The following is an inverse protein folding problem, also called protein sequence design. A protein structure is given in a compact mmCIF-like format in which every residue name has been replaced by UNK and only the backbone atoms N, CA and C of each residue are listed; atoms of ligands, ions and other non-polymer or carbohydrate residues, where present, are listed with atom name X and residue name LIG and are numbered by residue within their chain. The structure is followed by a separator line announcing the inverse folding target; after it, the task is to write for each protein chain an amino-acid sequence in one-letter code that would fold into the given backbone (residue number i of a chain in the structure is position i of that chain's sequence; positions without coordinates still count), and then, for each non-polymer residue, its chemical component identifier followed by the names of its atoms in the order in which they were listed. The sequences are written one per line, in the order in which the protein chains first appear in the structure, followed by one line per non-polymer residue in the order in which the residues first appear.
data_IF_435877634946
#
_entry.id   IF_435877634946
#
_cell.length_a   1.000
_cell.length_b   1.000
_cell.length_c   1.000
_cell.angle_alpha   90.00
_cell.angle_beta   90.00
_cell.angle_gamma   90.00
#
_symmetry.space_group_name_H-M   'P 1'
#
loop_
_entity.id
_entity.type
_entity.pdbx_description
1 polymer ?
#
# COMPACT_ATOMS: atom_id res chain seq x y z
N UNK A 1 -61.97 2.64 48.48
CA UNK A 1 -60.82 2.07 47.90
C UNK A 1 -61.10 2.04 46.30
N UNK A 2 -59.51 2.39 45.60
CA UNK A 2 -59.59 2.11 44.53
C UNK A 2 -60.54 2.98 43.08
N UNK A 3 -60.48 3.38 42.25
CA UNK A 3 -59.00 3.82 41.37
C UNK A 3 -59.63 4.85 40.53
N UNK A 4 -58.50 5.92 40.03
CA UNK A 4 -58.66 7.11 39.84
C UNK A 4 -58.57 6.62 37.94
N UNK A 5 -59.42 6.82 37.28
CA UNK A 5 -59.20 6.85 35.90
C UNK A 5 -59.58 8.40 35.16
N UNK A 6 -59.36 9.05 34.77
CA UNK A 6 -59.15 9.50 33.16
C UNK A 6 -58.32 10.09 32.61
N UNK A 7 -57.77 10.67 31.70
CA UNK A 7 -57.60 11.61 30.41
C UNK A 7 -56.71 12.36 30.65
N UNK A 8 -55.52 11.93 30.19
CA UNK A 8 -53.92 12.91 29.79
C UNK A 8 -53.28 11.24 28.80
N UNK A 9 -53.91 10.96 28.39
CA UNK A 9 -53.42 10.18 27.12
C UNK A 9 -53.86 10.54 25.59
N UNK A 10 -53.58 11.75 24.91
CA UNK A 10 -53.71 11.31 23.52
C UNK A 10 -52.59 13.27 22.76
N UNK A 11 -51.69 13.06 22.64
CA UNK A 11 -50.48 13.70 22.46
C UNK A 11 -49.28 13.50 22.64
N UNK A 12 -49.05 12.68 22.65
CA UNK A 12 -47.80 11.68 22.83
C UNK A 12 -47.20 10.84 22.19
N UNK A 13 -47.35 10.20 20.71
CA UNK A 13 -47.40 9.76 19.71
C UNK A 13 -47.10 9.61 18.73
N UNK A 14 -46.77 11.12 18.23
CA UNK A 14 -46.87 11.26 16.59
C UNK A 14 -45.30 11.56 16.18
N UNK A 15 -44.49 11.64 17.45
CA UNK A 15 -42.75 12.53 17.17
C UNK A 15 -41.92 11.16 17.65
N UNK A 16 -42.13 9.96 17.63
CA UNK A 16 -41.14 8.47 17.80
C UNK A 16 -41.28 7.68 16.70
N UNK A 17 -41.53 8.60 15.38
CA UNK A 17 -41.49 7.40 13.53
C UNK A 17 -40.09 8.08 13.45
N UNK A 18 -39.44 9.35 13.38
CA UNK A 18 -38.67 9.49 12.35
C UNK A 18 -37.02 8.98 12.19
N UNK A 19 -37.05 8.50 14.01
CA UNK A 19 -35.63 8.52 14.11
C UNK A 19 -35.03 6.87 13.69
N UNK A 20 -35.71 6.25 12.74
CA UNK A 20 -34.91 4.79 13.24
C UNK A 20 -34.36 4.62 11.70
N UNK A 21 -34.31 5.18 10.60
CA UNK A 21 -34.12 5.35 9.21
C UNK A 21 -32.00 6.15 9.13
N UNK A 22 -31.51 5.32 10.21
CA UNK A 22 -30.03 5.84 10.08
C UNK A 22 -29.44 4.22 9.63
N UNK A 23 -29.92 4.61 7.90
CA UNK A 23 -29.05 3.76 7.44
C UNK A 23 -27.65 3.60 7.21
N UNK A 24 -27.09 2.50 8.08
CA UNK A 24 -26.13 1.79 8.07
C UNK A 24 -25.51 1.92 6.69
N UNK A 25 -24.65 3.02 6.07
CA UNK A 25 -24.30 2.56 5.24
C UNK A 25 -23.23 1.62 5.38
N UNK A 26 -23.06 0.47 4.65
CA UNK A 26 -21.48 -0.99 4.53
C UNK A 26 -20.57 -0.20 4.50
N UNK A 27 -19.93 -0.19 5.91
CA UNK A 27 -18.50 0.33 6.26
C UNK A 27 -17.91 -0.86 5.30
N UNK A 28 -16.65 -0.03 4.28
CA UNK A 28 -16.36 -0.27 3.08
C UNK A 28 -15.31 -0.80 3.67
N UNK A 29 -15.22 -2.37 4.32
CA UNK A 29 -13.95 -2.97 4.70
C UNK A 29 -12.93 -2.70 3.71
N UNK A 30 -12.05 -2.03 3.83
CA UNK A 30 -11.06 -2.04 3.35
C UNK A 30 -10.16 -3.22 2.35
N UNK A 31 -10.71 -3.31 1.26
CA UNK A 31 -10.81 -4.24 0.21
C UNK A 31 -9.31 -3.79 0.22
N UNK A 32 -8.60 -5.45 0.70
CA UNK A 32 -7.80 -5.58 0.42
C UNK A 32 -7.49 -5.71 -1.62
N UNK A 33 -6.29 -5.26 -2.23
CA UNK A 33 -6.20 -5.51 -3.33
C UNK A 33 -6.51 -6.52 -4.05
N UNK A 34 -6.95 -6.66 -5.23
CA UNK A 34 -7.55 -7.96 -5.48
C UNK A 34 -6.55 -8.06 -6.37
N UNK A 35 -6.56 -9.77 -6.66
CA UNK A 35 -5.56 -10.30 -7.26
C UNK A 35 -5.26 -10.62 -8.54
N UNK A 36 -5.88 -10.27 -9.10
CA UNK A 36 -6.26 -9.52 -10.34
C UNK A 36 -5.12 -8.10 -10.33
N UNK A 37 -5.47 -7.20 -9.53
CA UNK A 37 -4.95 -5.97 -9.44
C UNK A 37 -3.87 -6.41 -9.79
N UNK A 38 -3.17 -7.27 -8.28
CA UNK A 38 -1.50 -7.56 -8.22
C UNK A 38 -0.84 -8.20 -9.23
N UNK A 39 -1.45 -8.93 -10.13
CA UNK A 39 -1.31 -9.17 -11.33
C UNK A 39 -0.52 -8.19 -11.83
N UNK A 40 -1.79 -7.71 -12.45
CA UNK A 40 -1.77 -6.51 -13.29
C UNK A 40 -0.41 -5.73 -13.09
N UNK A 41 -0.34 -4.82 -11.67
CA UNK A 41 0.90 -3.68 -11.70
C UNK A 41 2.01 -4.89 -11.55
N UNK A 42 1.84 -6.08 -10.89
CA UNK A 42 3.53 -6.74 -11.38
C UNK A 42 4.14 -7.01 -12.42
N UNK A 43 2.81 -7.51 -13.71
CA UNK A 43 3.13 -7.42 -14.88
C UNK A 43 3.80 -6.54 -15.77
N UNK A 44 3.57 -4.99 -15.58
CA UNK A 44 3.27 -4.02 -15.73
C UNK A 44 4.87 -3.55 -15.09
N UNK A 45 5.14 -3.79 -13.83
CA UNK A 45 6.46 -3.90 -13.01
C UNK A 45 7.69 -4.43 -13.39
N UNK A 46 7.32 -5.45 -13.86
CA UNK A 46 8.20 -6.23 -14.78
C UNK A 46 8.86 -6.05 -16.09
N UNK A 47 7.69 -5.81 -16.79
CA UNK A 47 8.30 -5.41 -18.04
C UNK A 47 8.80 -4.37 -18.53
N UNK A 48 8.84 -2.96 -17.72
CA UNK A 48 8.92 -2.00 -17.45
C UNK A 48 10.56 -2.03 -17.11
N UNK A 49 10.72 -2.73 -15.65
CA UNK A 49 11.48 -3.08 -15.30
C UNK A 49 13.19 -3.64 -16.21
N UNK A 50 12.43 -4.76 -16.92
CA UNK A 50 13.21 -5.19 -18.10
C UNK A 50 13.47 -5.05 -19.02
N UNK A 51 12.94 -3.59 -19.60
CA UNK A 51 13.15 -3.28 -20.87
C UNK A 51 13.82 -1.37 -19.93
N UNK A 52 14.58 -1.39 -19.20
CA UNK A 52 14.91 -0.34 -18.15
C UNK A 52 14.27 1.12 -18.62
N UNK A 53 12.60 0.72 -18.75
CA UNK A 53 11.97 1.68 -18.27
C UNK A 53 11.50 2.23 -16.59
N UNK A 54 12.79 2.33 -16.40
CA UNK A 54 12.77 2.63 -14.68
C UNK A 54 11.69 3.29 -14.46
N UNK A 55 11.60 4.57 -14.84
CA UNK A 55 10.09 5.81 -14.23
C UNK A 55 9.00 4.80 -14.62
N UNK A 56 8.90 4.17 -15.41
CA UNK A 56 7.59 3.41 -15.46
C UNK A 56 7.47 2.27 -14.49
N UNK A 57 8.47 1.50 -14.67
CA UNK A 57 8.47 0.84 -13.31
C UNK A 57 8.27 0.63 -12.18
N UNK A 58 8.95 2.05 -11.60
CA UNK A 58 8.97 2.60 -10.51
C UNK A 58 7.23 2.83 -9.85
N UNK A 59 6.33 3.51 -10.97
CA UNK A 59 5.05 3.83 -10.84
C UNK A 59 4.23 2.36 -10.28
N UNK A 60 4.49 1.33 -10.98
CA UNK A 60 4.02 0.37 -10.66
C UNK A 60 4.14 -0.09 -9.55
N UNK A 61 5.55 0.14 -9.43
CA UNK A 61 6.62 -0.57 -7.63
C UNK A 61 5.61 0.40 -6.51
N UNK A 62 5.37 1.58 -7.12
CA UNK A 62 4.89 2.29 -5.69
C UNK A 62 3.59 1.86 -5.36
N UNK A 63 2.76 1.39 -6.50
CA UNK A 63 1.12 0.59 -5.96
C UNK A 63 1.43 -0.62 -5.57
N UNK A 64 2.61 -1.67 -5.49
CA UNK A 64 3.01 -2.73 -5.35
C UNK A 64 3.86 -2.75 -3.64
N UNK A 65 4.17 -1.71 -3.77
CA UNK A 65 4.75 -1.56 -2.34
C UNK A 65 3.91 -1.25 -1.24
N UNK A 66 2.98 -0.65 -1.60
CA UNK A 66 1.73 0.30 -0.99
C UNK A 66 0.66 -1.36 -0.32
N UNK A 67 0.28 -1.90 -1.47
CA UNK A 67 -0.20 -3.17 -1.59
C UNK A 67 -0.08 -4.27 -1.15
N UNK A 68 0.91 -5.38 -2.04
CA UNK A 68 1.18 -5.83 -2.23
C UNK A 68 2.96 -6.10 -2.19
N UNK A 69 3.92 -5.63 -1.07
CA UNK A 69 4.84 -5.67 -0.71
C UNK A 69 5.83 -6.66 -0.83
N UNK A 70 5.10 -7.73 -1.07
CA UNK A 70 5.94 -9.17 -0.80
C UNK A 70 5.53 -9.80 -2.07
N UNK A 71 4.60 -9.47 -3.09
CA UNK A 71 4.17 -10.55 -4.24
C UNK A 71 5.08 -10.73 -5.08
N UNK A 72 5.01 -11.28 -5.47
CA UNK A 72 4.36 -13.16 -5.52
C UNK A 72 4.93 -14.21 -4.41
N UNK A 73 5.82 -14.00 -4.69
CA UNK A 73 6.96 -14.86 -3.77
C UNK A 73 7.11 -15.03 -2.27
N UNK A 74 6.49 -14.15 -2.15
CA UNK A 74 6.45 -13.64 -0.01
C UNK A 74 7.85 -12.74 -0.02
N UNK A 75 8.40 -12.09 -1.09
CA UNK A 75 9.99 -12.17 -0.76
C UNK A 75 10.52 -10.48 -1.38
N UNK A 76 11.52 -9.96 -1.04
CA UNK A 76 12.03 -8.68 -1.18
C UNK A 76 11.96 -7.99 -2.65
N UNK A 77 11.93 -9.06 -3.47
CA UNK A 77 12.03 -8.68 -5.03
C UNK A 77 11.70 -7.27 -5.49
N UNK A 78 10.51 -7.16 -5.10
CA UNK A 78 10.10 -5.41 -5.71
C UNK A 78 10.68 -4.42 -5.23
N UNK A 79 10.94 -4.41 -3.74
CA UNK A 79 12.00 -3.30 -2.87
C UNK A 79 13.35 -3.65 -4.24
N UNK A 80 14.05 -4.91 -4.01
CA UNK A 80 15.38 -5.35 -4.87
C UNK A 80 15.04 -4.68 -6.10
N UNK A 81 14.05 -4.82 -6.88
CA UNK A 81 13.80 -4.02 -8.74
C UNK A 81 13.59 -2.79 -8.34
N UNK A 82 12.94 -2.27 -7.60
CA UNK A 82 12.88 -0.42 -7.47
C UNK A 82 13.61 0.03 -7.17
N UNK A 83 14.51 -0.79 -6.23
CA UNK A 83 16.37 -0.06 -5.44
C UNK A 83 17.05 0.03 -7.39
N UNK A 84 17.12 -0.75 -7.43
CA UNK A 84 17.95 -0.82 -8.97
C UNK A 84 17.18 0.09 -10.00
N UNK A 85 16.29 0.02 -10.12
CA UNK A 85 15.55 1.08 -11.17
C UNK A 85 15.70 2.68 -10.60
N UNK A 86 16.00 2.66 -9.50
CA UNK A 86 16.75 4.13 -9.11
C UNK A 86 18.15 4.43 -8.85
N UNK A 87 19.13 3.17 -9.23
CA UNK A 87 19.70 3.46 -9.52
C UNK A 87 20.52 3.17 -11.11
N UNK A 88 19.01 2.70 -11.77
CA UNK A 88 19.52 2.74 -13.52
C UNK A 88 18.99 4.55 -13.79
N UNK A 89 18.01 4.84 -13.22
CA UNK A 89 17.95 6.27 -13.70
C UNK A 89 19.09 7.35 -13.03
N UNK A 90 19.38 6.73 -11.85
CA UNK A 90 21.31 7.65 -11.58
C UNK A 90 22.13 7.92 -12.53
N UNK A 91 22.17 6.44 -12.96
CA UNK A 91 23.24 6.12 -14.41
C UNK A 91 22.81 6.70 -15.54
N UNK A 92 21.60 6.67 -15.55
CA UNK A 92 21.22 7.96 -16.92
C UNK A 92 20.89 9.11 -16.40
N UNK A 93 20.93 9.45 -15.45
CA UNK A 93 21.03 10.87 -14.99
C UNK A 93 21.78 12.15 -15.82
N UNK A 94 21.63 12.83 -16.19
CA UNK A 94 22.29 14.38 -16.92
C UNK A 94 23.26 15.05 -15.69
N UNK A 95 22.25 15.37 -14.66
CA UNK A 95 23.26 16.39 -13.69
C UNK A 95 23.56 15.20 -12.30
N UNK A 96 24.29 15.98 -11.76
CA UNK A 96 24.66 15.38 -10.45
C UNK A 96 24.01 15.77 -9.01
N UNK A 97 22.97 16.69 -9.56
CA UNK A 97 22.01 16.93 -8.39
C UNK A 97 20.94 15.48 -8.63
N UNK A 98 20.92 15.42 -9.92
CA UNK A 98 19.61 13.76 -10.55
C UNK A 98 20.28 12.76 -9.96
N UNK A 99 21.83 12.51 -10.18
CA UNK A 99 22.14 11.73 -9.70
C UNK A 99 21.92 10.94 -7.99
N UNK A 100 21.94 12.12 -7.73
CA UNK A 100 22.16 12.30 -5.88
C UNK A 100 20.81 12.02 -5.33
N UNK A 101 19.70 12.66 -5.96
CA UNK A 101 18.46 12.47 -5.53
C UNK A 101 17.73 10.54 -5.81
N UNK A 102 18.28 10.05 -7.14
CA UNK A 102 18.01 9.32 -7.17
C UNK A 102 18.64 8.15 -6.67
N UNK A 103 19.78 8.40 -5.93
CA UNK A 103 20.55 7.31 -5.45
C UNK A 103 20.01 7.75 -3.47
N UNK A 104 19.53 8.67 -3.98
CA UNK A 104 18.77 8.97 -2.05
C UNK A 104 17.43 7.92 -1.98
N UNK A 105 16.70 8.06 -2.77
CA UNK A 105 15.47 7.74 -2.78
C UNK A 105 15.95 6.32 -3.11
N UNK A 106 16.94 5.55 -3.66
CA UNK A 106 17.60 3.94 -3.80
C UNK A 106 17.59 3.56 -2.13
N UNK A 107 18.64 4.71 -1.54
CA UNK A 107 19.02 4.53 -0.19
C UNK A 107 17.40 4.35 0.89
N UNK A 108 16.53 5.06 0.80
CA UNK A 108 15.66 5.27 1.46
C UNK A 108 14.77 3.86 1.49
N UNK A 109 14.87 3.59 -0.02
CA UNK A 109 14.11 2.08 -0.11
C UNK A 109 14.92 1.12 0.81
N UNK A 110 16.05 0.90 0.18
CA UNK A 110 16.48 -0.11 1.09
C UNK A 110 16.78 -0.31 2.62
N UNK A 111 16.41 1.53 3.29
CA UNK A 111 16.74 1.27 4.37
C UNK A 111 14.96 0.56 5.41
N UNK A 112 14.22 0.96 4.37
CA UNK A 112 12.79 0.33 5.05
C UNK A 112 12.27 -0.82 4.47
N UNK A 113 13.19 -1.68 3.52
CA UNK A 113 12.37 -2.80 2.54
C UNK A 113 12.48 -4.46 4.15
N UNK A 114 13.22 -4.11 4.86
CA UNK A 114 13.77 -5.27 5.44
C UNK A 114 12.35 -4.87 6.72
N UNK A 115 12.03 -4.36 7.55
CA UNK A 115 11.21 -4.11 7.77
C UNK A 115 9.80 -3.77 7.18
N UNK A 116 9.57 -3.68 6.34
CA UNK A 116 8.18 -3.83 5.35
C UNK A 116 7.95 -5.33 5.10
N UNK A 117 8.75 -5.93 4.85
CA UNK A 117 8.95 -7.33 4.27
C UNK A 117 8.24 -8.27 5.02
N UNK A 118 8.97 -8.14 6.75
CA UNK A 118 8.80 -8.71 7.43
C UNK A 118 7.27 -8.23 8.06
N UNK A 119 6.66 -7.38 8.14
CA UNK A 119 5.84 -6.72 8.38
C UNK A 119 4.50 -7.03 7.89
N UNK A 120 4.53 -7.53 6.61
CA UNK A 120 4.10 -7.90 5.40
C UNK A 120 4.22 -9.36 5.60
N UNK A 121 4.07 -10.03 6.19
CA UNK A 121 4.21 -12.30 6.09
C UNK A 121 5.63 -12.22 5.44
N UNK A 122 6.25 -11.60 4.82
CA UNK A 122 7.22 -12.03 3.97
C UNK A 122 8.96 -12.49 4.33
N UNK A 123 9.28 -13.39 3.77
CA UNK A 123 11.03 -13.69 4.00
C UNK A 123 11.73 -12.32 3.32
N UNK A 124 12.85 -12.39 4.28
CA UNK A 124 14.31 -11.33 3.87
C UNK A 124 15.41 -11.86 4.42
N UNK A 125 16.23 -12.53 3.99
CA UNK A 125 17.77 -12.64 4.47
C UNK A 125 18.24 -10.90 4.78
N UNK A 126 18.14 -10.29 5.77
CA UNK A 126 18.90 -8.88 6.53
C UNK A 126 20.26 -8.88 5.87
N UNK A 127 21.30 -10.28 6.43
CA UNK A 127 22.53 -10.17 6.03
C UNK A 127 22.55 -9.81 4.68
N UNK A 128 21.87 -10.60 3.45
CA UNK A 128 22.32 -10.35 2.20
C UNK A 128 21.75 -9.33 1.63
N UNK A 129 20.83 -8.77 2.40
CA UNK A 129 20.00 -7.43 1.81
C UNK A 129 20.73 -6.12 2.40
N UNK A 130 21.84 -6.55 3.63
CA UNK A 130 22.68 -5.38 3.89
C UNK A 130 24.43 -5.74 3.03
N UNK A 131 24.41 -6.57 2.86
CA UNK A 131 25.71 -6.53 1.82
C UNK A 131 25.76 -6.17 0.76
N UNK A 132 24.23 -6.28 0.11
CA UNK A 132 24.08 -5.50 -1.53
C UNK A 132 23.84 -4.07 -1.64
N UNK A 133 23.54 -3.47 -0.40
CA UNK A 133 23.75 -2.21 -0.51
C UNK A 133 24.81 -1.27 -0.65
N UNK A 134 26.23 -2.36 0.03
CA UNK A 134 27.38 -1.80 0.37
C UNK A 134 28.12 -1.93 -0.71
N UNK A 135 27.77 -3.05 -1.69
CA UNK A 135 28.98 -3.03 -3.08
C UNK A 135 28.60 -2.99 -4.05
N UNK A 136 28.49 -1.67 -4.13
CA UNK A 136 28.41 -0.95 -5.43
C UNK A 136 29.19 0.70 -5.49
#
# INVERSE_FOLDING_TARGET
MRVFFSRLSALASLLTAVLLFSATAPAHAQSSASDQQKKEYYSLFVTDYRSDNFKSALRSADWLLKHAPTYPEGDARIYRRAYNSYLGLAKNASSDAEKRAYVDSALTLAKRAVSEVRAAGGQVDEHTWIQRRKLR
#
